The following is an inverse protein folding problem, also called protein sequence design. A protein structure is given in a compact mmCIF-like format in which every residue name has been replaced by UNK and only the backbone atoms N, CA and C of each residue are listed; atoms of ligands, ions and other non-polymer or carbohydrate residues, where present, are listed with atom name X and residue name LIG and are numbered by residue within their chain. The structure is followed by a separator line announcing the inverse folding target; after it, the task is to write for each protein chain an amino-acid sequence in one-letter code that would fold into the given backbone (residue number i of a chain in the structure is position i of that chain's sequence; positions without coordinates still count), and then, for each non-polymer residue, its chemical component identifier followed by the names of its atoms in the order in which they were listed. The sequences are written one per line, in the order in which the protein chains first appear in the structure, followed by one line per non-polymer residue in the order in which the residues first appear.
data_IF_001412471830
#
_entry.id   IF_001412471830
#
_cell.length_a   1.000
_cell.length_b   1.000
_cell.length_c   1.000
_cell.angle_alpha   90.00
_cell.angle_beta   90.00
_cell.angle_gamma   90.00
#
_symmetry.space_group_name_H-M   'P 1'
#
loop_
_entity.id
_entity.type
_entity.pdbx_description
1 polymer ?
#
# COMPACT_ATOMS: atom_id res chain seq x y z
N UNK A 1 -7.16 12.02 3.78
CA UNK A 1 -7.16 12.46 5.37
C UNK A 1 -8.76 12.22 6.09
N UNK A 2 -8.76 11.67 6.92
CA UNK A 2 -10.11 12.20 7.96
C UNK A 2 -10.17 13.08 8.60
N UNK A 3 -11.07 14.12 8.69
CA UNK A 3 -11.16 15.51 9.27
C UNK A 3 -11.07 15.21 10.71
N UNK A 4 -10.36 15.86 11.05
CA UNK A 4 -10.14 16.63 12.40
C UNK A 4 -9.22 14.98 13.10
N UNK A 5 -8.93 14.09 12.52
CA UNK A 5 -7.95 12.88 13.06
C UNK A 5 -6.98 12.61 12.29
N UNK A 6 -6.25 12.79 13.34
CA UNK A 6 -4.40 11.80 13.11
C UNK A 6 -4.22 11.02 12.46
N UNK A 7 -3.80 10.53 11.05
CA UNK A 7 -3.47 9.22 10.91
C UNK A 7 -1.81 8.57 11.38
N UNK A 8 -2.31 8.17 11.93
CA UNK A 8 -0.75 6.84 13.00
C UNK A 8 -0.70 5.62 12.00
N UNK A 9 0.50 5.55 11.48
CA UNK A 9 1.08 4.40 10.91
C UNK A 9 1.96 3.65 11.60
N UNK A 10 1.88 2.53 11.29
CA UNK A 10 3.00 1.76 11.90
C UNK A 10 4.53 1.72 11.27
N UNK A 11 5.56 1.58 11.85
CA UNK A 11 6.42 1.65 10.82
C UNK A 11 6.70 0.84 9.46
N UNK A 12 5.91 -0.39 9.51
CA UNK A 12 5.89 -0.93 8.61
C UNK A 12 4.90 -1.03 7.32
N UNK A 13 3.62 -0.05 8.08
CA UNK A 13 2.93 0.44 7.26
C UNK A 13 3.45 1.93 6.53
N UNK A 14 4.44 3.04 7.02
CA UNK A 14 4.81 3.87 6.94
C UNK A 14 6.16 3.58 5.38
N UNK A 15 6.26 2.30 6.15
CA UNK A 15 7.72 1.62 4.55
C UNK A 15 7.24 1.24 3.29
N UNK A 16 6.08 0.52 3.39
CA UNK A 16 5.35 0.34 2.18
C UNK A 16 4.64 1.36 1.41
N UNK A 17 3.97 2.45 2.28
CA UNK A 17 4.01 3.44 2.00
C UNK A 17 4.87 4.51 0.79
N UNK A 18 6.03 4.57 1.55
CA UNK A 18 6.42 4.76 0.77
C UNK A 18 7.45 4.79 0.08
N UNK A 19 7.35 3.21 -0.18
CA UNK A 19 7.70 2.19 -1.41
C UNK A 19 6.93 2.36 -2.40
N UNK A 20 5.83 2.78 -2.33
CA UNK A 20 4.53 2.68 -3.21
C UNK A 20 5.15 4.02 -3.53
N UNK A 21 4.81 4.85 -3.03
CA UNK A 21 5.17 6.26 -3.28
C UNK A 21 6.25 6.89 -4.39
N UNK A 22 7.35 6.23 -3.87
CA UNK A 22 8.70 6.00 -4.97
C UNK A 22 8.30 5.92 -6.27
N UNK A 23 6.94 4.98 -6.54
CA UNK A 23 6.86 4.11 -7.56
C UNK A 23 5.38 4.03 -8.13
N UNK A 24 4.78 5.73 -8.26
CA UNK A 24 3.72 6.01 -7.99
C UNK A 24 3.23 6.26 -9.21
N UNK A 25 2.10 5.91 -9.90
CA UNK A 25 1.91 5.30 -11.11
C UNK A 25 2.26 3.99 -11.76
N UNK A 26 3.24 3.66 -11.20
CA UNK A 26 3.88 2.39 -11.44
C UNK A 26 3.22 1.14 -10.86
N UNK A 27 3.42 -0.34 -10.75
CA UNK A 27 2.90 -1.65 -10.54
C UNK A 27 4.20 -1.80 -9.78
N UNK A 28 3.97 -1.87 -8.46
CA UNK A 28 4.59 -2.69 -7.86
C UNK A 28 4.64 -4.31 -7.11
N UNK A 29 5.31 -5.32 -7.57
CA UNK A 29 4.72 -6.36 -7.36
C UNK A 29 4.51 -7.08 -6.09
N UNK A 30 3.85 -7.99 -5.78
CA UNK A 30 3.86 -8.31 -4.35
C UNK A 30 5.23 -8.96 -4.03
N UNK A 31 6.33 -9.68 -4.75
CA UNK A 31 7.32 -10.06 -4.75
C UNK A 31 8.30 -9.21 -4.25
N UNK A 32 8.11 -7.70 -4.99
CA UNK A 32 8.70 -6.42 -4.84
C UNK A 32 8.85 -6.05 -3.29
N UNK A 33 7.41 -5.66 -2.96
CA UNK A 33 7.07 -5.32 -1.83
C UNK A 33 7.34 -5.67 -0.73
N UNK A 34 7.26 -7.45 -0.67
CA UNK A 34 7.38 -8.05 0.35
C UNK A 34 9.08 -8.54 0.57
N UNK A 35 9.44 -8.26 -0.37
CA UNK A 35 11.31 -8.47 0.02
C UNK A 35 11.67 -7.17 0.21
N UNK A 36 10.99 -5.61 -0.27
CA UNK A 36 11.41 -4.49 0.23
C UNK A 36 11.52 -4.17 1.64
N UNK A 37 10.49 -4.70 2.25
CA UNK A 37 9.79 -4.23 3.33
C UNK A 37 10.15 -5.51 4.02
N UNK A 38 10.32 -6.63 4.07
CA UNK A 38 10.33 -7.60 5.13
C UNK A 38 11.56 -8.70 5.18
N UNK A 39 12.08 -8.61 3.49
CA UNK A 39 12.98 -9.89 2.96
C UNK A 39 12.71 -10.36 2.33
N UNK A 40 13.87 -11.19 1.73
CA UNK A 40 13.55 -12.19 0.87
C UNK A 40 12.77 -13.59 1.58
N UNK A 41 13.02 -13.71 2.57
CA UNK A 41 12.55 -15.01 3.28
C UNK A 41 10.56 -14.51 3.15
N UNK A 42 10.44 -13.66 2.96
CA UNK A 42 8.71 -13.09 3.01
C UNK A 42 8.54 -12.93 1.81
N UNK A 43 9.09 -13.49 0.58
CA UNK A 43 8.18 -12.98 -0.92
C UNK A 43 7.66 -13.71 -1.21
N UNK A 44 6.54 -14.68 -0.25
CA UNK A 44 5.65 -15.52 -1.11
C UNK A 44 4.75 -14.98 -0.33
N UNK A 45 4.76 -14.04 0.82
CA UNK A 45 3.87 -14.15 1.85
C UNK A 45 3.03 -13.46 1.37
N UNK A 46 2.14 -13.55 0.21
CA UNK A 46 0.97 -12.22 -0.29
C UNK A 46 0.21 -12.13 0.83
N UNK A 47 -0.12 -13.15 1.40
CA UNK A 47 -1.37 -13.22 2.24
C UNK A 47 -1.00 -11.93 3.64
N UNK A 48 -0.19 -11.83 3.91
CA UNK A 48 0.45 -10.87 4.95
C UNK A 48 0.44 -9.63 4.61
N UNK A 49 0.70 -9.47 3.13
CA UNK A 49 0.71 -8.11 2.74
C UNK A 49 -0.27 -7.83 2.37
N UNK A 50 -1.53 -8.87 2.15
CA UNK A 50 -3.11 -8.15 2.42
C UNK A 50 -3.41 -7.05 3.31
N UNK A 51 -2.97 -8.13 4.14
CA UNK A 51 -3.62 -7.69 5.63
C UNK A 51 -3.06 -6.47 6.14
N UNK A 52 -2.02 -5.88 5.42
CA UNK A 52 -1.16 -4.77 5.49
C UNK A 52 -1.82 -3.85 5.07
N UNK A 53 -1.95 -4.16 4.17
CA UNK A 53 -2.87 -3.05 2.82
C UNK A 53 -3.98 -2.69 3.28
N UNK A 54 -4.54 -3.61 3.78
CA UNK A 54 -6.31 -3.23 4.14
C UNK A 54 -5.86 -2.22 5.44
N UNK A 55 -5.14 -2.74 6.41
CA UNK A 55 -4.84 -2.04 7.32
C UNK A 55 -4.19 -0.48 6.93
N UNK A 56 -3.67 -0.48 6.07
CA UNK A 56 -3.25 1.06 5.85
C UNK A 56 -4.70 1.66 4.91
N UNK A 57 -5.79 0.88 4.39
CA UNK A 57 -6.48 1.61 3.77
C UNK A 57 -7.63 2.08 3.98
N UNK A 58 -8.06 1.09 5.45
CA UNK A 58 -8.74 1.69 6.79
C UNK A 58 -8.26 3.67 7.14
N UNK A 59 -6.99 3.33 6.90
CA UNK A 59 -6.28 4.47 7.66
C UNK A 59 -6.71 5.86 6.33
N UNK A 60 -6.53 5.65 5.51
CA UNK A 60 -5.99 6.67 4.65
C UNK A 60 -6.99 6.63 3.50
N UNK A 61 -7.49 5.64 3.23
CA UNK A 61 -8.53 5.76 2.18
C UNK A 61 -10.36 5.82 2.29
N UNK A 62 -10.45 7.21 2.13
CA UNK A 62 -11.79 7.37 2.51
C UNK A 62 -12.99 6.66 2.60
N UNK A 63 -12.97 5.66 1.60
CA UNK A 63 -13.76 4.59 1.85
C UNK A 63 -12.92 3.17 1.56
N UNK A 64 -12.58 2.41 2.31
CA UNK A 64 -11.88 1.55 1.95
C UNK A 64 -12.18 0.53 0.87
N UNK A 65 -13.39 0.56 0.77
CA UNK A 65 -14.57 -0.89 -0.06
C UNK A 65 -13.87 -0.12 -1.52
N UNK A 66 -13.64 1.16 -2.00
CA UNK A 66 -13.58 2.13 -3.19
C UNK A 66 -12.40 2.27 -3.01
N UNK A 67 -10.99 2.32 -3.11
CA UNK A 67 -9.61 2.87 -2.69
C UNK A 67 -9.42 2.98 -4.11
N UNK A 68 -9.06 4.47 -3.67
CA UNK A 68 -8.32 5.66 -4.94
C UNK A 68 -6.81 5.73 -4.84
N UNK A 69 -6.76 5.53 -3.49
CA UNK A 69 -5.15 5.85 -3.10
C UNK A 69 -4.08 4.69 -3.52
N UNK A 70 -4.58 3.79 -2.87
CA UNK A 70 -3.79 2.22 -3.11
C UNK A 70 -4.92 1.83 -4.29
N UNK A 71 -4.15 0.90 -5.16
CA UNK A 71 -4.88 0.43 -6.12
C UNK A 71 -4.65 -1.17 -6.39
N UNK A 72 -4.99 -2.13 -6.08
CA UNK A 72 -4.96 -3.13 -6.24
C UNK A 72 -4.68 -3.43 -7.96
N UNK A 73 -3.96 -4.40 -8.41
CA UNK A 73 -3.83 -4.98 -9.75
C UNK A 73 -3.55 -6.34 -9.35
N UNK A 74 -4.88 -7.04 -10.13
CA UNK A 74 -5.72 -7.66 -9.29
C UNK A 74 -4.61 -9.14 -10.28
N UNK A 75 -3.85 -9.80 -9.69
CA UNK A 75 -2.48 -11.40 -9.61
C UNK A 75 -0.93 -10.36 -9.88
N UNK A 76 -1.20 -8.94 -9.71
CA UNK A 76 0.45 -8.30 -10.06
C UNK A 76 0.45 -7.69 -8.91
N UNK A 77 0.42 -6.92 -8.25
CA UNK A 77 0.30 -6.20 -7.05
C UNK A 77 -0.32 -5.11 -6.97
N UNK A 78 0.54 -3.71 -6.41
CA UNK A 78 -0.16 -2.57 -6.11
C UNK A 78 0.57 -1.33 -6.19
N UNK A 79 -0.39 -0.36 -6.99
CA UNK A 79 0.28 1.19 -7.11
C UNK A 79 -0.46 1.63 -6.29
N UNK A 80 0.33 2.73 -6.27
CA UNK A 80 -0.28 4.32 -5.65
C UNK A 80 -0.83 5.32 -7.01
N UNK A 81 -1.80 5.70 -7.33
CA UNK A 81 -2.63 6.36 -7.84
C UNK A 81 -1.77 7.53 -8.21
N UNK A 82 -1.55 8.25 -9.00
CA UNK A 82 -0.65 9.23 -9.53
C UNK A 82 -2.18 10.79 -8.81
N UNK A 83 -1.38 11.28 -7.92
CA UNK A 83 -2.16 12.57 -7.14
C UNK A 83 -2.08 13.62 -7.74
N UNK A 84 -1.41 14.19 -9.41
CA UNK A 84 -1.27 14.86 -10.43
C UNK A 84 -2.55 14.96 -10.65
N UNK A 85 -3.27 13.96 -11.06
CA UNK A 85 -4.62 13.55 -12.08
C UNK A 85 -5.55 13.93 -11.17
N UNK A 86 -5.68 14.55 -10.09
CA UNK A 86 -6.63 14.74 -8.82
C UNK A 86 -7.61 16.29 -9.94
#
# INVERSE_FOLDING_TARGET
MRAGAEVRLTPKEFELISFLAKHAGKVVTHRQLLTAIWGPAHATDTQYLRVYIGQIRQKIEKDPGDPRIIITEPGIGYRIAETGAQ
#
